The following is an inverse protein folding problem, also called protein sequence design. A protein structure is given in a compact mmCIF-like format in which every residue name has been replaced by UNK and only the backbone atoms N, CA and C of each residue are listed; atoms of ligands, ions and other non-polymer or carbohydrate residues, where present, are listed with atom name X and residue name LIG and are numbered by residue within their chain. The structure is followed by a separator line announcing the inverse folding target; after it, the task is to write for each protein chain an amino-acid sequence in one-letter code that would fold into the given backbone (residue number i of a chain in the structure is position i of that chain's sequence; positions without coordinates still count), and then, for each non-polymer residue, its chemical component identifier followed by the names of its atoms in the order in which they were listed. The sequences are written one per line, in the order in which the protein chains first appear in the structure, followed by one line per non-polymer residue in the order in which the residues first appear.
data_IF_380736423369
#
_entry.id   IF_380736423369
#
_cell.length_a   1.000
_cell.length_b   1.000
_cell.length_c   1.000
_cell.angle_alpha   90.00
_cell.angle_beta   90.00
_cell.angle_gamma   90.00
#
_symmetry.space_group_name_H-M   'P 1'
#
loop_
_entity.id
_entity.type
_entity.pdbx_description
1 polymer ?
#
# COMPACT_ATOMS: atom_id res chain seq x y z
N UNK A 1 19.47 -7.09 -4.41
CA UNK A 1 18.51 -7.23 -2.92
C UNK A 1 17.92 -8.49 -2.67
N UNK A 2 18.17 -9.24 -1.62
CA UNK A 2 17.73 -10.30 -0.84
C UNK A 2 15.63 -10.04 -0.44
N UNK A 3 15.51 -8.74 -0.57
CA UNK A 3 14.09 -8.27 -0.34
C UNK A 3 13.64 -7.71 -1.66
N UNK A 4 12.83 -8.57 -2.18
CA UNK A 4 11.85 -8.46 -3.52
C UNK A 4 10.83 -7.69 -2.96
N UNK A 5 10.60 -7.08 -3.94
CA UNK A 5 8.56 -6.55 -4.44
C UNK A 5 8.09 -6.82 -5.30
N UNK A 6 6.74 -7.43 -4.77
CA UNK A 6 6.38 -7.83 -6.01
C UNK A 6 4.38 -7.02 -6.27
N UNK A 7 4.06 -6.72 -7.15
CA UNK A 7 2.97 -5.50 -6.86
C UNK A 7 1.65 -6.56 -7.78
N UNK A 8 0.74 -6.76 -7.22
CA UNK A 8 -0.86 -7.34 -7.57
C UNK A 8 -1.03 -6.53 -8.49
N UNK A 9 -1.59 -7.28 -9.62
CA UNK A 9 -2.58 -6.49 -10.27
C UNK A 9 -3.34 -5.37 -9.86
N UNK A 10 -3.85 -4.76 -9.97
CA UNK A 10 -5.21 -3.54 -9.38
C UNK A 10 -6.44 -4.39 -9.48
N UNK A 11 -6.81 -4.45 -8.37
CA UNK A 11 -8.42 -5.01 -8.23
C UNK A 11 -9.62 -3.84 -8.28
N UNK A 12 -10.12 -3.99 -8.97
CA UNK A 12 -11.71 -2.62 -9.29
C UNK A 12 -13.37 -3.51 -8.60
N UNK A 13 -13.55 -2.55 -7.46
CA UNK A 13 -14.69 -2.53 -7.31
C UNK A 13 -15.44 -1.86 -7.05
N UNK A 14 -16.75 -1.86 -7.98
CA UNK A 14 -17.38 -0.84 -8.52
C UNK A 14 -19.14 -0.95 -7.77
N UNK A 15 -19.17 0.30 -7.98
CA UNK A 15 -20.62 0.54 -6.94
C UNK A 15 -21.33 1.60 -7.94
N UNK A 16 -22.76 1.45 -7.71
CA UNK A 16 -24.02 2.05 -8.60
C UNK A 16 -23.79 3.16 -7.65
N UNK A 17 -23.85 4.11 -9.33
CA UNK A 17 -24.60 5.64 -8.47
C UNK A 17 -25.94 5.94 -9.29
N UNK A 18 -26.66 6.85 -8.69
CA UNK A 18 -28.44 7.21 -9.08
C UNK A 18 -28.37 8.47 -9.93
N UNK A 19 -28.89 9.13 -10.89
CA UNK A 19 -29.60 10.34 -11.53
C UNK A 19 -29.52 10.21 -12.50
N UNK A 20 -30.42 11.55 -13.19
CA UNK A 20 -30.70 11.70 -14.59
C UNK A 20 -29.36 12.78 -15.06
N UNK A 21 -29.11 13.45 -14.04
CA UNK A 21 -28.10 14.48 -14.39
C UNK A 21 -26.40 14.03 -13.86
N UNK A 22 -25.34 15.14 -13.99
CA UNK A 22 -24.06 14.92 -13.12
C UNK A 22 -24.35 15.68 -11.83
N UNK A 23 -25.19 16.61 -11.91
CA UNK A 23 -25.36 16.85 -10.50
C UNK A 23 -26.29 15.76 -9.49
N UNK A 24 -27.27 14.68 -9.83
CA UNK A 24 -27.32 14.14 -9.17
C UNK A 24 -26.63 12.70 -8.71
N UNK A 25 -25.44 12.37 -9.98
CA UNK A 25 -24.79 11.20 -9.74
C UNK A 25 -24.20 12.07 -8.95
N UNK A 26 -23.24 13.10 -8.59
CA UNK A 26 -22.64 13.61 -7.29
C UNK A 26 -23.07 13.89 -6.21
N UNK A 27 -24.28 13.84 -6.33
CA UNK A 27 -25.48 13.97 -4.64
C UNK A 27 -25.24 11.88 -4.57
N UNK A 28 -25.41 11.24 -5.43
CA UNK A 28 -25.53 10.13 -5.16
C UNK A 28 -24.10 9.64 -4.62
N UNK A 29 -22.60 9.97 -5.25
CA UNK A 29 -21.38 9.67 -4.64
C UNK A 29 -21.43 9.69 -3.57
N UNK A 30 -21.76 11.64 -2.83
CA UNK A 30 -21.81 11.93 -1.85
C UNK A 30 -22.64 10.88 -0.89
N UNK A 31 -23.37 10.20 -0.97
CA UNK A 31 -24.08 9.55 -0.19
C UNK A 31 -23.79 7.91 -0.15
N UNK A 32 -23.30 7.66 -1.61
CA UNK A 32 -23.32 5.94 -1.46
C UNK A 32 -21.06 5.94 -2.12
N UNK A 33 -20.73 6.96 -2.24
CA UNK A 33 -19.05 6.37 -2.16
C UNK A 33 -18.23 6.07 -1.53
N UNK A 34 -17.01 5.53 -1.45
CA UNK A 34 -16.25 5.02 -0.35
C UNK A 34 -15.68 6.31 0.71
N UNK A 35 -15.60 5.87 1.44
CA UNK A 35 -15.50 6.58 2.58
C UNK A 35 -13.98 7.07 2.82
N UNK A 36 -12.90 7.76 2.42
CA UNK A 36 -11.86 8.59 2.19
C UNK A 36 -10.86 8.79 4.06
N UNK A 37 -10.19 7.12 4.84
CA UNK A 37 -9.80 7.34 5.81
C UNK A 37 -9.33 8.66 6.54
N UNK A 38 -8.55 9.11 5.50
CA UNK A 38 -7.58 10.40 5.90
C UNK A 38 -8.89 11.82 5.84
N UNK A 39 -9.90 12.33 5.64
CA UNK A 39 -10.65 12.93 5.76
C UNK A 39 -12.01 12.50 6.59
N UNK A 40 -12.44 11.72 6.48
CA UNK A 40 -14.03 11.38 6.31
C UNK A 40 -15.01 11.51 5.82
N UNK A 41 -14.39 12.09 4.15
CA UNK A 41 -15.84 12.45 3.41
C UNK A 41 -15.96 11.07 2.46
N UNK A 42 -16.81 11.06 1.98
CA UNK A 42 -17.44 10.24 0.90
C UNK A 42 -16.81 10.72 -0.45
N UNK A 43 -15.70 10.14 -1.17
CA UNK A 43 -15.10 10.48 -2.70
C UNK A 43 -15.60 9.32 -3.54
N UNK A 44 -15.47 9.86 -5.07
CA UNK A 44 -15.44 9.53 -6.02
C UNK A 44 -15.17 8.12 -6.61
N UNK A 45 -13.84 8.10 -6.48
CA UNK A 45 -12.79 7.22 -6.39
C UNK A 45 -11.93 6.68 -5.20
N UNK A 46 -11.18 5.99 -4.71
CA UNK A 46 -10.55 5.57 -3.24
C UNK A 46 -9.92 3.97 -3.77
N UNK A 47 -7.92 4.95 -3.94
CA UNK A 47 -7.46 4.02 -3.90
C UNK A 47 -7.12 3.28 -2.63
N UNK A 48 -6.67 1.81 -2.17
CA UNK A 48 -6.21 1.32 -0.98
C UNK A 48 -5.41 0.47 -1.65
N UNK A 49 -4.04 0.42 -0.95
CA UNK A 49 -2.88 -0.35 -0.55
C UNK A 49 -2.87 -0.60 0.55
N UNK A 50 -2.05 -2.39 0.33
CA UNK A 50 -1.98 -3.05 1.60
C UNK A 50 -0.43 -3.84 1.11
N UNK A 51 0.66 -3.89 2.30
CA UNK A 51 1.98 -4.22 1.81
C UNK A 51 1.95 -5.28 2.72
N UNK A 52 1.81 -6.72 1.97
CA UNK A 52 2.57 -7.74 2.90
C UNK A 52 3.96 -8.37 3.18
N UNK A 53 4.27 -8.52 3.80
CA UNK A 53 5.90 -9.59 4.43
C UNK A 53 5.27 -11.23 3.91
N UNK A 54 5.74 -12.01 3.05
CA UNK A 54 5.97 -13.38 3.46
C UNK A 54 7.01 -14.34 4.41
N UNK A 55 6.86 -13.57 5.82
CA UNK A 55 7.60 -13.71 6.76
C UNK A 55 8.11 -15.31 7.01
N UNK A 56 7.20 -16.12 7.02
CA UNK A 56 6.95 -17.45 7.11
C UNK A 56 8.11 -18.13 5.65
N UNK A 57 8.25 -17.81 4.74
CA UNK A 57 8.24 -18.48 3.75
C UNK A 57 9.57 -17.82 3.07
N UNK A 58 10.16 -16.56 3.89
CA UNK A 58 11.46 -15.88 3.90
C UNK A 58 12.65 -16.85 4.09
N UNK A 59 14.07 -16.73 4.15
CA UNK A 59 15.08 -17.54 4.05
C UNK A 59 15.90 -16.74 4.44
N UNK A 60 16.24 -17.39 5.32
CA UNK A 60 17.34 -16.41 6.37
C UNK A 60 19.00 -17.09 6.81
N UNK A 61 19.79 -16.14 6.76
CA UNK A 61 20.90 -16.85 7.50
C UNK A 61 22.19 -16.03 7.69
N UNK A 62 23.07 -17.05 8.70
CA UNK A 62 24.25 -16.25 9.47
C UNK A 62 24.76 -14.67 8.36
N UNK A 63 24.95 -14.01 9.11
CA UNK A 63 25.67 -13.00 8.87
C UNK A 63 27.24 -12.60 9.42
N UNK A 64 27.44 -13.19 8.83
CA UNK A 64 29.27 -13.64 9.44
C UNK A 64 29.08 -15.17 10.17
N UNK A 65 30.37 -14.74 10.76
CA UNK A 65 30.89 -16.47 11.68
C UNK A 65 30.24 -16.10 12.81
N UNK A 66 29.69 -16.51 13.78
CA UNK A 66 29.42 -17.26 15.35
C UNK A 66 30.47 -16.41 15.79
N UNK A 67 30.47 -15.55 17.29
CA UNK A 67 31.69 -14.92 17.91
C UNK A 67 31.31 -15.61 19.12
N UNK A 68 32.07 -15.74 20.28
CA UNK A 68 31.97 -16.04 21.70
C UNK A 68 32.17 -14.85 22.85
N UNK A 69 30.89 -14.86 23.15
CA UNK A 69 31.34 -13.73 24.13
C UNK A 69 32.26 -13.91 25.75
N UNK A 70 33.10 -13.14 25.69
CA UNK A 70 34.08 -13.23 26.62
C UNK A 70 33.82 -13.55 28.02
N UNK A 71 32.60 -12.95 28.61
CA UNK A 71 32.09 -12.76 29.39
C UNK A 71 31.56 -13.91 30.43
N UNK A 72 30.22 -14.74 29.30
CA UNK A 72 29.48 -16.01 29.52
C UNK A 72 29.92 -17.35 28.66
N UNK A 73 31.26 -16.66 27.75
CA UNK A 73 31.35 -17.65 26.80
C UNK A 73 30.69 -18.68 26.02
N UNK A 74 29.17 -17.89 25.92
CA UNK A 74 28.01 -18.59 25.08
C UNK A 74 28.37 -17.82 23.57
N UNK A 75 28.06 -18.71 22.67
CA UNK A 75 27.66 -18.08 21.21
C UNK A 75 26.90 -16.91 21.07
N UNK A 76 27.65 -16.01 20.37
CA UNK A 76 26.61 -15.10 19.98
C UNK A 76 26.60 -14.89 17.85
N UNK A 77 25.47 -15.08 17.50
CA UNK A 77 25.07 -15.32 16.25
C UNK A 77 23.92 -14.58 15.84
N UNK A 78 24.46 -13.51 14.49
CA UNK A 78 23.77 -12.74 13.99
C UNK A 78 23.09 -12.85 12.44
N UNK A 79 21.97 -12.57 12.05
CA UNK A 79 21.24 -13.01 11.21
C UNK A 79 20.71 -12.02 9.93
N UNK A 80 20.66 -12.37 9.14
CA UNK A 80 20.11 -11.42 8.05
C UNK A 80 19.51 -12.05 7.19
N UNK A 81 18.45 -11.24 6.07
CA UNK A 81 17.57 -12.18 5.06
C UNK A 81 18.33 -12.30 4.02
N UNK A 82 18.36 -13.71 3.68
CA UNK A 82 18.59 -14.00 2.51
C UNK A 82 17.82 -14.02 1.23
N UNK A 83 16.48 -14.25 1.82
CA UNK A 83 15.60 -13.39 0.76
C UNK A 83 14.27 -13.80 1.52
N UNK A 84 13.78 -12.83 1.03
CA UNK A 84 12.26 -11.93 1.21
C UNK A 84 11.36 -11.44 0.44
N UNK A 85 10.12 -11.60 0.25
CA UNK A 85 9.21 -11.11 -0.64
C UNK A 85 8.19 -10.93 -0.26
N UNK A 86 7.91 -9.02 -0.27
CA UNK A 86 7.12 -8.21 0.02
C UNK A 86 5.85 -7.95 -1.46
N UNK A 87 4.73 -8.44 -0.87
CA UNK A 87 3.55 -8.22 -1.77
C UNK A 87 2.72 -7.06 -1.49
N UNK A 88 2.90 -5.79 -2.75
CA UNK A 88 2.14 -4.71 -2.81
C UNK A 88 0.29 -4.95 -3.31
N UNK A 89 -0.67 -5.21 -2.34
CA UNK A 89 -1.67 -5.56 -3.39
C UNK A 89 -2.97 -4.15 -3.43
N UNK A 90 -2.85 -3.50 -4.45
CA UNK A 90 -3.73 -2.55 -4.52
C UNK A 90 -5.19 -2.79 -5.12
N UNK A 91 -5.88 -1.95 -4.36
CA UNK A 91 -7.83 -2.02 -5.05
C UNK A 91 -8.27 -0.84 -5.16
N UNK A 92 -9.35 -0.74 -6.20
CA UNK A 92 -9.37 0.74 -6.55
C UNK A 92 -11.16 0.68 -6.42
N UNK A 93 -11.63 1.54 -5.17
CA UNK A 93 -13.49 1.23 -5.39
C UNK A 93 -13.96 2.91 -6.11
N UNK A 94 -14.49 2.58 -7.17
CA UNK A 94 -15.05 3.49 -7.95
C UNK A 94 -16.21 3.24 -8.35
N UNK A 95 -17.06 4.21 -9.07
CA UNK A 95 -18.42 4.27 -9.82
C UNK A 95 -18.01 3.28 -10.84
N UNK A 96 -19.42 2.55 -11.34
CA UNK A 96 -19.23 1.55 -12.59
C UNK A 96 -19.16 2.90 -13.35
N UNK A 97 -18.27 2.67 -14.56
CA UNK A 97 -18.02 3.31 -15.85
C UNK A 97 -19.35 3.78 -16.69
N UNK A 98 -20.22 2.78 -16.55
CA UNK A 98 -21.46 2.95 -17.79
C UNK A 98 -22.64 3.79 -16.45
N UNK A 99 -23.12 4.86 -17.02
CA UNK A 99 -24.50 5.85 -16.35
C UNK A 99 -25.24 5.65 -17.29
N UNK A 100 -26.84 5.19 -16.86
CA UNK A 100 -27.74 5.43 -17.81
C UNK A 100 -28.86 6.69 -17.45
N UNK A 101 -29.08 7.05 -18.60
CA UNK A 101 -30.13 8.21 -18.75
C UNK A 101 -29.63 9.74 -18.54
N UNK A 102 -28.44 10.04 -18.39
CA UNK A 102 -27.76 11.72 -19.03
C UNK A 102 -27.91 11.78 -20.32
N UNK A 103 -27.57 12.31 -20.73
CA UNK A 103 -27.56 13.53 -22.05
C UNK A 103 -26.44 13.06 -22.95
N UNK A 104 -26.34 13.07 -24.15
CA UNK A 104 -24.89 12.96 -25.21
C UNK A 104 -23.57 14.04 -23.95
N UNK A 105 -23.91 15.00 -23.58
CA UNK A 105 -22.78 16.07 -23.28
C UNK A 105 -22.85 15.62 -22.02
N UNK A 106 -23.22 15.21 -21.28
CA UNK A 106 -23.20 14.79 -19.93
C UNK A 106 -22.61 13.43 -20.01
N UNK A 107 -22.89 12.96 -20.57
CA UNK A 107 -22.25 11.54 -20.58
C UNK A 107 -20.59 11.85 -21.40
N UNK A 108 -20.22 12.66 -22.28
CA UNK A 108 -18.64 12.97 -22.72
C UNK A 108 -17.97 13.58 -21.24
N UNK A 109 -18.88 14.20 -20.90
CA UNK A 109 -18.10 14.87 -19.15
C UNK A 109 -17.80 13.45 -18.28
N UNK A 110 -18.78 12.67 -18.29
CA UNK A 110 -18.96 11.69 -17.03
C UNK A 110 -17.25 10.89 -18.03
N UNK A 111 -17.31 10.54 -18.87
CA UNK A 111 -15.96 9.80 -19.40
C UNK A 111 -14.67 10.10 -19.26
N UNK A 112 -14.95 11.56 -19.57
CA UNK A 112 -13.98 12.30 -18.89
C UNK A 112 -13.06 12.60 -17.71
N UNK A 113 -14.26 12.92 -16.84
CA UNK A 113 -14.07 12.56 -15.08
C UNK A 113 -13.64 11.08 -14.79
N UNK A 114 -14.31 10.20 -15.50
CA UNK A 114 -14.09 8.95 -15.05
C UNK A 114 -12.47 8.56 -15.33
N UNK A 115 -11.83 9.16 -17.06
CA UNK A 115 -10.45 8.86 -17.04
C UNK A 115 -9.78 9.56 -16.05
N UNK A 116 -9.91 10.63 -15.72
CA UNK A 116 -9.21 11.77 -15.14
C UNK A 116 -9.23 10.84 -13.78
N UNK A 117 -10.15 10.69 -13.58
CA UNK A 117 -9.99 10.11 -12.00
C UNK A 117 -9.15 8.62 -12.22
N UNK A 118 -9.69 7.55 -13.31
CA UNK A 118 -8.47 6.27 -12.47
C UNK A 118 -6.74 6.53 -13.09
N UNK A 119 -6.68 7.68 -13.90
CA UNK A 119 -5.17 8.26 -14.14
C UNK A 119 -5.15 8.95 -12.75
N UNK A 120 -5.58 9.34 -11.80
CA UNK A 120 -5.10 10.09 -10.25
C UNK A 120 -4.80 8.70 -9.37
N UNK A 121 -5.95 8.11 -9.57
CA UNK A 121 -5.50 6.27 -8.65
C UNK A 121 -4.58 5.29 -8.91
N UNK A 122 -4.20 5.24 -10.66
CA UNK A 122 -3.41 4.97 -10.65
C UNK A 122 -1.46 5.56 -10.09
N UNK A 123 -1.67 6.75 -9.79
CA UNK A 123 -0.92 7.55 -9.53
C UNK A 123 -0.24 7.49 -8.27
N UNK A 124 -1.91 6.79 -7.27
CA UNK A 124 -1.62 6.69 -5.88
C UNK A 124 -1.06 4.72 -5.84
N UNK A 125 -1.08 4.28 -6.54
CA UNK A 125 -0.20 2.62 -6.85
C UNK A 125 0.66 3.14 -7.15
N UNK A 126 1.31 4.17 -8.18
CA UNK A 126 2.69 4.17 -8.49
C UNK A 126 3.44 4.99 -7.50
N UNK A 127 3.51 5.44 -6.23
CA UNK A 127 3.25 6.56 -5.25
C UNK A 127 3.34 5.25 -4.20
N UNK A 128 2.67 4.25 -4.26
CA UNK A 128 3.17 3.48 -3.12
C UNK A 128 3.49 2.05 -2.98
N UNK A 129 4.24 1.89 -5.00
CA UNK A 129 4.62 1.15 -5.63
C UNK A 129 6.61 1.56 -4.70
N UNK A 130 7.13 2.52 -5.24
CA UNK A 130 7.93 3.70 -4.59
C UNK A 130 8.13 3.79 -3.36
N UNK A 131 7.37 3.75 -2.23
CA UNK A 131 7.48 3.59 -1.21
C UNK A 131 7.42 2.46 -0.60
N UNK A 132 6.97 1.50 -1.13
CA UNK A 132 7.37 -0.44 -0.63
C UNK A 132 9.02 -0.56 -1.19
N UNK A 133 9.10 -0.27 -2.47
CA UNK A 133 10.97 -0.23 -2.94
C UNK A 133 11.68 0.41 -2.03
N UNK A 134 11.16 1.31 -1.01
CA UNK A 134 12.35 1.62 0.46
C UNK A 134 11.90 1.21 1.04
N UNK A 135 10.80 0.85 1.59
CA UNK A 135 10.81 -0.30 2.62
C UNK A 135 11.71 -1.29 2.45
N UNK A 136 11.47 -2.46 1.13
CA UNK A 136 12.11 -3.43 0.84
C UNK A 136 13.29 -3.07 1.23
N UNK A 137 13.82 -1.68 1.08
CA UNK A 137 15.57 -1.42 1.28
C UNK A 137 15.84 -1.49 2.90
N UNK A 138 15.20 -1.06 3.45
CA UNK A 138 15.18 -0.37 4.92
C UNK A 138 14.80 -2.33 5.95
N UNK A 139 13.91 -3.35 5.38
CA UNK A 139 13.98 -4.74 5.98
C UNK A 139 15.12 -5.28 5.19
N UNK A 140 15.94 -5.10 4.80
CA UNK A 140 17.25 -5.82 3.84
C UNK A 140 18.33 -5.31 4.34
N UNK A 141 18.50 -4.06 5.72
CA UNK A 141 19.39 -4.04 6.19
C UNK A 141 19.50 -4.37 7.95
N UNK A 142 17.49 -5.13 8.10
CA UNK A 142 17.16 -5.49 9.30
C UNK A 142 18.69 -6.92 10.08
N UNK A 143 18.74 -6.58 11.12
CA UNK A 143 19.22 -7.76 11.69
C UNK A 143 18.41 -8.76 12.57
N UNK A 144 18.94 -10.06 13.18
CA UNK A 144 18.15 -10.53 14.03
C UNK A 144 19.52 -11.21 15.51
N UNK A 145 19.42 -11.15 16.48
CA UNK A 145 20.81 -11.04 17.03
C UNK A 145 20.24 -12.45 18.50
N UNK A 146 21.33 -13.68 18.40
CA UNK A 146 21.03 -14.71 19.19
C UNK A 146 21.85 -14.80 19.88
N UNK A 147 21.72 -15.30 21.23
CA UNK A 147 23.12 -15.74 22.04
C UNK A 147 22.48 -16.60 23.21
N UNK A 148 23.37 -17.77 23.23
CA UNK A 148 23.40 -18.63 23.61
C UNK A 148 24.41 -19.65 24.16
N UNK A 149 24.44 -20.78 24.67
CA UNK A 149 25.50 -21.81 24.71
C UNK A 149 25.88 -22.48 24.16
N UNK A 150 25.33 -23.04 22.69
CA UNK A 150 25.50 -23.19 21.60
C UNK A 150 25.02 -22.79 20.16
N UNK A 151 26.63 -22.81 19.67
CA UNK A 151 25.91 -21.85 18.20
C UNK A 151 24.60 -22.70 17.38
N UNK A 152 23.93 -23.92 17.43
CA UNK A 152 22.56 -24.25 16.88
C UNK A 152 21.73 -23.10 17.95
N UNK A 153 21.33 -23.15 18.79
CA UNK A 153 20.43 -22.59 19.85
C UNK A 153 20.72 -20.83 19.59
N UNK A 154 22.53 -20.41 19.37
CA UNK A 154 22.45 -18.68 19.57
C UNK A 154 21.84 -18.87 18.08
N UNK A 155 22.13 -19.38 16.99
CA UNK A 155 21.53 -19.52 15.51
C UNK A 155 19.87 -19.46 15.46
N UNK A 156 19.47 -20.28 15.60
CA UNK A 156 17.92 -20.14 16.07
C UNK A 156 17.43 -19.14 16.72
N UNK A 157 17.76 -18.82 17.70
CA UNK A 157 16.87 -17.37 18.54
C UNK A 157 17.08 -16.15 17.30
N UNK A 158 18.31 -16.30 16.47
CA UNK A 158 18.78 -15.07 15.78
C UNK A 158 17.74 -14.80 14.27
N UNK A 159 17.17 -16.33 14.03
CA UNK A 159 16.37 -15.98 12.99
C UNK A 159 15.00 -15.56 13.60
N UNK A 160 14.75 -16.07 15.01
CA UNK A 160 13.09 -15.88 15.48
C UNK A 160 13.27 -14.05 15.93
N UNK A 161 14.32 -13.91 16.83
CA UNK A 161 14.48 -12.33 16.64
C UNK A 161 14.46 -11.45 15.28
N UNK A 162 15.04 -11.74 14.05
CA UNK A 162 15.23 -11.25 12.97
C UNK A 162 13.85 -11.27 12.76
N UNK A 163 12.59 -12.37 12.38
CA UNK A 163 11.15 -12.20 12.03
C UNK A 163 10.76 -11.83 12.93
N UNK A 164 11.05 -11.52 14.28
CA UNK A 164 10.00 -10.46 15.02
C UNK A 164 10.51 -9.25 14.84
N UNK A 165 11.97 -9.00 14.21
CA UNK A 165 11.96 -7.58 14.24
C UNK A 165 11.06 -7.05 13.19
N UNK A 166 11.55 -7.89 11.62
CA UNK A 166 10.45 -7.61 10.74
C UNK A 166 9.07 -7.77 10.46
N UNK A 167 8.66 -8.34 11.56
CA UNK A 167 7.04 -8.04 11.96
C UNK A 167 6.64 -6.81 12.72
N UNK A 168 7.34 -6.29 13.76
CA UNK A 168 7.47 -5.30 14.88
C UNK A 168 7.48 -3.97 13.41
N UNK A 169 8.70 -4.43 12.44
CA UNK A 169 8.59 -2.95 11.57
C UNK A 169 7.32 -2.91 10.69
N UNK A 170 6.83 -3.64 10.29
CA UNK A 170 5.17 -3.71 9.32
C UNK A 170 4.14 -2.90 10.49
N UNK A 171 4.40 -3.69 11.85
CA UNK A 171 3.58 -3.18 13.05
C UNK A 171 3.44 -1.43 12.95
N UNK A 172 4.54 -1.00 13.55
CA UNK A 172 5.13 0.44 13.40
C UNK A 172 4.88 1.29 12.38
N UNK A 173 5.12 0.84 10.78
CA UNK A 173 5.23 1.54 10.05
C UNK A 173 3.59 1.32 9.06
N UNK A 174 2.71 1.03 9.71
CA UNK A 174 1.62 0.42 8.89
C UNK A 174 1.48 1.66 8.63
N UNK A 175 1.47 3.09 8.63
CA UNK A 175 0.61 3.96 8.26
C UNK A 175 1.44 4.87 7.15
N UNK A 176 2.59 4.28 7.13
CA UNK A 176 3.44 4.95 5.72
C UNK A 176 2.88 4.81 4.53
N UNK A 177 1.80 3.96 4.08
CA UNK A 177 0.95 3.95 2.83
C UNK A 177 -0.22 5.29 2.81
N UNK A 178 -0.47 5.17 3.82
CA UNK A 178 -2.00 5.97 4.08
C UNK A 178 -1.18 7.47 4.01
N UNK A 179 -0.37 7.37 4.25
CA UNK A 179 0.04 9.34 4.65
C UNK A 179 1.08 9.54 3.14
N UNK A 180 1.56 8.79 2.90
CA UNK A 180 1.51 8.97 1.06
C UNK A 180 0.36 9.29 0.09
N UNK A 181 -0.51 9.00 0.17
CA UNK A 181 -2.08 8.88 -0.09
C UNK A 181 -2.72 10.33 0.22
N UNK A 182 -2.71 10.33 1.48
CA UNK A 182 -2.99 11.50 2.10
C UNK A 182 -2.34 12.86 1.74
N UNK A 183 -0.87 12.90 1.45
CA UNK A 183 -0.19 13.99 1.08
C UNK A 183 -0.04 14.53 -0.11
N UNK A 184 -0.51 12.85 -1.24
CA UNK A 184 -0.84 13.25 -2.96
C UNK A 184 -2.75 13.60 -3.18
N UNK A 185 -3.26 13.23 -2.31
CA UNK A 185 -4.72 13.75 -2.64
C UNK A 185 -4.87 15.25 -1.92
N UNK A 186 -3.96 15.75 -0.75
CA UNK A 186 -3.66 17.00 -0.76
C UNK A 186 -2.92 18.10 -1.47
N UNK A 187 -1.89 17.91 -2.35
CA UNK A 187 -0.94 18.38 -3.11
C UNK A 187 -2.00 18.57 -4.82
N UNK A 188 -2.87 17.75 -4.89
CA UNK A 188 -3.61 17.42 -6.17
C UNK A 188 -5.02 17.91 -6.27
N UNK A 189 -5.65 17.62 -4.81
CA UNK A 189 -7.00 17.93 -4.07
C UNK A 189 -7.76 16.65 -5.07
N UNK A 190 -7.54 16.05 -4.38
CA UNK A 190 -8.16 14.38 -4.56
C UNK A 190 -7.96 14.55 -6.34
N UNK A 191 -7.38 14.61 -6.82
CA UNK A 191 -7.00 14.96 -8.34
C UNK A 191 -7.76 15.57 -9.05
N UNK A 192 -8.43 16.97 -8.39
CA UNK A 192 -9.60 18.02 -9.07
C UNK A 192 -8.25 18.44 -9.74
N UNK A 193 -7.09 18.93 -9.78
CA UNK A 193 -5.62 19.49 -10.06
C UNK A 193 -5.43 19.06 -11.29
N UNK A 194 -5.91 17.36 -11.78
CA UNK A 194 -5.63 16.90 -12.92
C UNK A 194 -6.89 16.49 -13.81
N UNK A 195 -7.82 17.36 -13.55
CA UNK A 195 -9.13 17.09 -14.16
C UNK A 195 -9.91 15.68 -13.29
N UNK A 196 -9.71 15.42 -12.49
CA UNK A 196 -10.50 14.80 -11.57
C UNK A 196 -11.44 15.47 -11.17
N UNK A 197 -12.36 15.94 -11.31
CA UNK A 197 -13.67 17.23 -10.84
C UNK A 197 -14.57 17.19 -12.07
N UNK A 198 -15.92 16.48 -11.23
CA UNK A 198 -16.70 16.57 -12.19
C UNK A 198 -17.78 17.77 -12.32
N UNK A 199 -17.81 18.56 -13.36
CA UNK A 199 -18.82 19.68 -13.85
C UNK A 199 -19.97 18.99 -13.70
N UNK A 200 -20.64 19.59 -12.87
CA UNK A 200 -22.02 19.36 -12.22
C UNK A 200 -23.09 20.29 -13.45
N UNK A 201 -22.51 21.38 -13.68
CA UNK A 201 -23.31 22.45 -14.58
C UNK A 201 -23.61 21.81 -15.74
N UNK A 202 -23.22 20.82 -16.33
CA UNK A 202 -23.74 19.83 -17.32
C UNK A 202 -24.83 19.15 -17.17
N UNK A 203 -25.67 19.37 -18.40
CA UNK A 203 -27.46 18.74 -18.46
C UNK A 203 -27.43 17.74 -19.37
#
# INVERSE_FOLDING_TARGET
MPVSLTTKTVTYETYSVKGKTLADIAKSIKKSGPKDPNDNKKVAFLTTTALDAEITKGKYAADGKPKVDKKTGWYEVTFKIKSLKLILTPSVKCPKRSVSGLSPRATIEWYRFYASALVHEGKHVEKAKKESEKIAKEIDKLRGKGLAETERDAATMAEEDLKHVIHNYFFIERERLNEIHRKFDHSTHHGEKQGALLDTSIT
#
